data_IF_169322729350
#
_entry.id   IF_169322729350
#
_cell.length_a   1.000
_cell.length_b   1.000
_cell.length_c   1.000
_cell.angle_alpha   90.00
_cell.angle_beta   90.00
_cell.angle_gamma   90.00
#
_symmetry.space_group_name_H-M   'P 1'
#
loop_
_entity.id
_entity.type
_entity.pdbx_description
1 polymer ?
#
# COMPACT_ATOMS: atom_id res chain seq x y z
N UNK A 1 -23.71 7.38 -13.17
CA UNK A 1 -23.28 7.33 -11.86
C UNK A 1 -21.73 6.29 -11.83
N UNK A 2 -20.94 7.10 -11.54
CA UNK A 2 -19.50 6.81 -11.77
C UNK A 2 -19.25 4.98 -11.12
N UNK A 3 -18.46 4.10 -12.26
CA UNK A 3 -18.38 2.84 -11.29
C UNK A 3 -17.91 2.65 -10.27
N UNK A 4 -18.20 1.38 -9.17
CA UNK A 4 -17.74 1.02 -8.38
C UNK A 4 -16.24 1.46 -7.84
N UNK A 5 -16.69 2.58 -6.96
CA UNK A 5 -15.21 3.16 -5.41
C UNK A 5 -14.39 1.87 -5.18
N UNK A 6 -13.84 1.40 -6.07
CA UNK A 6 -12.68 0.38 -5.58
C UNK A 6 -11.75 0.13 -4.39
N UNK A 7 -12.69 0.47 -3.39
CA UNK A 7 -12.03 0.25 -2.34
C UNK A 7 -10.48 0.47 -2.03
N UNK A 8 -9.44 1.42 -1.96
CA UNK A 8 -8.05 1.08 -1.78
C UNK A 8 -8.01 -0.28 -0.84
N UNK A 9 -6.92 -0.80 -1.65
CA UNK A 9 -6.59 -1.80 -0.49
C UNK A 9 -5.56 -1.42 1.04
N UNK A 10 -5.42 0.03 0.97
CA UNK A 10 -4.80 0.39 2.09
C UNK A 10 -5.72 0.39 2.94
N UNK A 11 -7.17 1.10 3.01
CA UNK A 11 -7.94 1.43 3.59
C UNK A 11 -9.01 -0.09 3.82
N UNK A 12 -8.94 -0.88 2.83
CA UNK A 12 -9.19 -2.12 3.04
C UNK A 12 -8.45 -2.91 4.31
N UNK A 13 -7.43 -2.88 4.42
CA UNK A 13 -6.42 -3.49 5.27
C UNK A 13 -6.78 -2.83 6.73
N UNK A 14 -6.65 -1.85 6.91
CA UNK A 14 -6.41 -1.09 7.89
C UNK A 14 -8.07 -1.27 8.46
N UNK A 15 -8.90 -1.61 8.17
CA UNK A 15 -10.23 -1.47 8.61
C UNK A 15 -10.66 -3.19 8.75
N UNK A 16 -9.70 -4.33 8.81
CA UNK A 16 -9.33 -5.23 9.31
C UNK A 16 -9.52 -5.30 11.02
N UNK A 17 -10.44 -6.16 11.56
CA UNK A 17 -10.10 -6.50 13.00
C UNK A 17 -8.82 -7.04 13.30
N UNK A 18 -8.57 -6.41 14.44
CA UNK A 18 -6.77 -6.94 14.82
C UNK A 18 -5.67 -5.87 14.45
N UNK A 19 -6.19 -4.83 13.04
CA UNK A 19 -5.27 -3.91 12.09
C UNK A 19 -5.51 -2.60 13.09
N UNK A 20 -5.97 -1.96 14.06
CA UNK A 20 -6.34 -1.07 14.20
C UNK A 20 -5.33 -0.23 15.25
N UNK A 21 -4.29 -0.81 15.11
CA UNK A 21 -2.95 0.21 15.08
C UNK A 21 -1.89 0.69 13.70
N UNK A 22 -2.54 0.24 12.68
CA UNK A 22 -1.98 0.82 11.40
C UNK A 22 -3.00 2.02 11.30
N UNK A 23 -2.27 2.94 10.48
CA UNK A 23 -2.85 3.85 9.48
C UNK A 23 -2.58 3.82 7.93
N UNK A 24 -3.19 4.42 7.55
CA UNK A 24 -3.72 4.97 5.62
C UNK A 24 -2.30 5.50 5.87
N UNK A 25 -1.63 5.18 4.58
CA UNK A 25 -0.25 5.73 4.07
C UNK A 25 -0.81 6.49 2.80
N UNK A 26 -0.36 7.58 2.36
CA UNK A 26 -0.64 7.77 1.21
C UNK A 26 0.37 7.16 -0.39
N UNK A 27 -0.59 7.07 -1.02
CA UNK A 27 -0.33 5.98 -2.21
C UNK A 27 0.84 7.08 -3.28
N UNK A 28 1.28 8.26 -2.92
CA UNK A 28 2.68 9.18 -3.20
C UNK A 28 3.42 8.96 -2.61
N UNK A 29 3.04 8.73 -1.50
CA UNK A 29 4.28 8.73 -0.54
C UNK A 29 5.11 7.33 -0.96
N UNK A 30 4.36 5.87 -1.46
CA UNK A 30 4.34 4.75 -1.83
C UNK A 30 5.06 4.87 -2.96
N UNK A 31 4.58 5.28 -4.57
CA UNK A 31 5.35 5.69 -5.60
C UNK A 31 6.36 5.98 -5.51
N UNK A 32 6.70 7.13 -5.09
CA UNK A 32 8.10 7.73 -4.37
C UNK A 32 8.89 6.33 -4.27
N UNK A 33 9.87 5.82 -5.00
CA UNK A 33 11.04 5.57 -4.52
C UNK A 33 12.01 5.18 -3.25
N UNK A 34 12.55 6.51 -3.24
CA UNK A 34 13.81 6.69 -2.37
C UNK A 34 12.42 6.54 -0.92
N UNK A 35 11.44 6.79 -0.77
CA UNK A 35 10.63 6.39 -0.01
C UNK A 35 11.12 4.56 0.53
N UNK A 36 10.98 4.02 -0.63
CA UNK A 36 11.04 2.57 -0.52
C UNK A 36 12.39 1.97 -0.51
N UNK A 37 13.76 2.88 0.16
CA UNK A 37 14.79 2.79 -0.40
C UNK A 37 15.35 1.70 1.30
N UNK A 38 15.87 0.61 1.37
CA UNK A 38 16.67 -0.38 2.01
C UNK A 38 15.56 -1.45 2.21
N UNK A 39 13.91 -1.09 2.32
CA UNK A 39 13.18 -1.61 1.40
C UNK A 39 12.61 -3.44 0.76
N UNK A 40 13.42 -2.44 -0.85
CA UNK A 40 13.65 -3.26 -1.39
C UNK A 40 14.86 -4.16 -1.73
N UNK A 41 15.61 -3.87 -0.84
CA UNK A 41 17.39 -5.12 -0.66
C UNK A 41 16.46 -5.97 0.03
N UNK A 42 15.64 -5.71 1.07
CA UNK A 42 15.71 -7.04 1.96
C UNK A 42 14.59 -8.25 1.34
N UNK A 43 13.27 -7.65 0.82
CA UNK A 43 12.57 -8.39 0.05
C UNK A 43 12.72 -8.40 -1.18
N UNK A 44 13.35 -9.66 -1.51
CA UNK A 44 13.45 -10.85 -2.32
C UNK A 44 12.95 -10.59 -4.14
N UNK A 45 11.41 -10.26 -3.96
CA UNK A 45 10.47 -10.32 -4.86
C UNK A 45 9.83 -8.79 -5.09
N UNK A 46 10.32 -7.80 -4.64
CA UNK A 46 9.31 -6.68 -4.44
C UNK A 46 9.98 -5.90 -5.79
N UNK A 47 9.13 -6.04 -7.47
CA UNK A 47 9.20 -5.39 -8.16
C UNK A 47 8.68 -4.48 -8.47
N UNK A 48 7.14 -4.62 -7.97
CA UNK A 48 6.88 -3.47 -7.82
C UNK A 48 5.67 -3.20 -6.79
N UNK A 49 6.14 -2.28 -5.51
CA UNK A 49 5.19 -1.83 -4.92
C UNK A 49 3.47 -2.10 -5.03
N UNK A 50 3.46 -0.84 -6.53
CA UNK A 50 2.69 -0.54 -6.87
C UNK A 50 1.05 -1.69 -7.50
N UNK A 51 2.29 -3.03 -7.33
CA UNK A 51 0.92 -3.63 -7.82
C UNK A 51 0.77 -4.82 -6.95
N UNK A 52 1.54 -4.70 -5.82
CA UNK A 52 1.24 -5.46 -4.38
C UNK A 52 0.01 -4.67 -3.17
N UNK A 53 0.34 -3.47 -3.46
CA UNK A 53 -1.25 -2.73 -2.92
C UNK A 53 -2.13 -2.21 -3.64
N UNK A 54 -2.49 -2.47 -5.10
CA UNK A 54 -3.34 -3.01 -5.77
C UNK A 54 -3.69 -4.04 -6.01
#
# INVERSE_FOLDING_TARGET
>A
MSSSEEVSWIFWFCGLHGNEFFCEVDEDYIQDKFNLTGLIMTASNFKSPVKTIR
#
